data_IF_452198789916
#
_entry.id   IF_452198789916
#
_cell.length_a   1.000
_cell.length_b   1.000
_cell.length_c   1.000
_cell.angle_alpha   90.00
_cell.angle_beta   90.00
_cell.angle_gamma   90.00
#
_symmetry.space_group_name_H-M   'P 1'
#
loop_
_entity.id
_entity.type
_entity.pdbx_description
1 polymer ?
#
# COMPACT_ATOMS: atom_id res chain seq x y z
N UNK A 1 19.08 -7.83 57.59
CA UNK A 1 19.15 -7.03 56.03
C UNK A 1 19.12 -7.49 54.74
N UNK A 2 20.27 -8.50 54.90
CA UNK A 2 20.28 -9.38 53.47
C UNK A 2 18.71 -10.10 53.33
N UNK A 3 17.97 -10.30 54.14
CA UNK A 3 17.00 -10.98 53.15
C UNK A 3 15.96 -10.28 52.55
N UNK A 4 15.74 -8.66 52.84
CA UNK A 4 15.08 -7.34 52.27
C UNK A 4 15.72 -7.45 51.13
N UNK A 5 16.97 -7.42 50.69
CA UNK A 5 17.87 -6.73 49.76
C UNK A 5 17.77 -8.19 49.01
N UNK A 6 17.61 -9.13 48.98
CA UNK A 6 17.77 -10.43 48.73
C UNK A 6 15.99 -10.73 47.62
N UNK A 7 14.86 -10.47 48.48
CA UNK A 7 13.38 -10.01 48.16
C UNK A 7 13.36 -8.96 47.22
N UNK A 8 14.20 -7.70 47.39
CA UNK A 8 14.20 -6.86 46.17
C UNK A 8 14.80 -7.11 45.04
N UNK A 9 16.17 -7.61 44.72
CA UNK A 9 16.50 -8.30 43.95
C UNK A 9 15.64 -9.49 42.95
N UNK A 10 14.89 -9.98 43.88
CA UNK A 10 14.68 -11.01 43.08
C UNK A 10 13.16 -10.51 41.94
N UNK A 11 12.68 -9.66 42.86
CA UNK A 11 11.29 -8.37 42.72
C UNK A 11 11.78 -7.45 41.33
N UNK A 12 13.19 -7.09 41.27
CA UNK A 12 13.78 -6.16 39.96
C UNK A 12 14.13 -7.03 39.12
N UNK A 13 14.78 -8.19 39.16
CA UNK A 13 14.74 -9.22 37.92
C UNK A 13 13.59 -9.64 37.67
N UNK A 14 12.46 -9.92 38.07
CA UNK A 14 11.16 -10.43 37.44
C UNK A 14 10.62 -9.34 36.69
N UNK A 15 10.84 -8.08 37.17
CA UNK A 15 10.27 -7.05 36.34
C UNK A 15 11.06 -6.51 35.04
N UNK A 16 12.53 -6.47 35.37
CA UNK A 16 13.21 -6.58 34.11
C UNK A 16 12.99 -7.80 32.78
N UNK A 17 13.20 -8.44 33.25
CA UNK A 17 12.48 -9.79 32.44
C UNK A 17 11.38 -9.77 31.41
N UNK A 18 10.08 -9.17 32.60
CA UNK A 18 8.88 -9.00 31.54
C UNK A 18 8.99 -7.34 30.80
N UNK A 19 9.93 -6.55 31.16
CA UNK A 19 9.70 -5.36 29.94
C UNK A 19 10.77 -5.60 28.87
N UNK A 20 11.56 -6.75 29.12
CA UNK A 20 12.45 -7.59 27.85
C UNK A 20 11.34 -7.95 27.23
N UNK A 21 10.92 -8.61 27.58
CA UNK A 21 9.38 -9.34 26.76
C UNK A 21 8.53 -8.53 25.91
N UNK A 22 8.29 -7.27 26.65
CA UNK A 22 7.23 -6.46 26.00
C UNK A 22 8.21 -5.41 24.69
N UNK A 23 9.44 -5.15 24.94
CA UNK A 23 10.42 -4.83 24.33
C UNK A 23 11.09 -5.41 23.07
N UNK A 24 10.80 -6.92 23.28
CA UNK A 24 11.26 -8.13 21.70
C UNK A 24 9.59 -7.78 20.92
N UNK A 25 8.42 -8.20 21.67
CA UNK A 25 7.19 -7.98 21.17
C UNK A 25 7.20 -6.42 20.32
N UNK A 26 7.66 -5.46 20.67
CA UNK A 26 7.51 -4.02 19.93
C UNK A 26 8.50 -3.92 19.40
N UNK A 27 9.70 -4.70 19.19
CA UNK A 27 10.82 -4.87 18.47
C UNK A 27 10.04 -5.65 17.12
N UNK A 28 9.88 -6.78 17.65
CA UNK A 28 8.98 -7.72 16.49
C UNK A 28 8.31 -6.86 15.18
N UNK A 29 7.03 -6.63 16.03
CA UNK A 29 6.27 -5.25 15.23
C UNK A 29 6.37 -4.47 14.49
N UNK A 30 7.53 -3.55 14.98
CA UNK A 30 8.02 -2.58 14.09
C UNK A 30 9.20 -3.18 13.03
N UNK A 31 9.76 -4.53 12.69
CA UNK A 31 10.37 -5.26 11.94
C UNK A 31 9.29 -5.77 11.14
N UNK A 32 8.32 -6.07 11.36
CA UNK A 32 7.41 -6.57 10.12
C UNK A 32 6.69 -5.42 9.61
N UNK A 33 6.47 -3.90 10.03
CA UNK A 33 6.59 -2.84 9.36
C UNK A 33 7.79 -2.52 8.69
N UNK A 34 9.16 -2.57 9.17
CA UNK A 34 10.16 -2.08 8.40
C UNK A 34 10.59 -3.25 7.12
N UNK A 35 9.98 -4.12 7.13
CA UNK A 35 10.61 -5.20 6.34
C UNK A 35 9.76 -5.21 4.93
N UNK A 36 8.66 -4.54 5.28
CA UNK A 36 7.83 -3.91 4.14
C UNK A 36 7.75 -2.83 3.71
N UNK A 37 9.04 -2.22 4.13
CA UNK A 37 9.38 -1.03 3.34
C UNK A 37 10.74 -0.89 3.26
N UNK A 38 11.11 -1.16 1.86
CA UNK A 38 12.40 -1.64 1.98
C UNK A 38 13.26 0.46 2.08
N UNK A 39 14.28 0.59 2.17
CA UNK A 39 15.36 1.59 2.52
C UNK A 39 14.87 2.02 1.24
N UNK A 40 14.74 3.52 1.30
CA UNK A 40 14.68 4.67 0.09
C UNK A 40 13.53 4.71 -0.24
N UNK A 41 12.62 5.81 0.26
CA UNK A 41 11.95 7.16 -0.10
C UNK A 41 11.19 7.39 0.90
N UNK A 42 11.61 8.68 1.37
CA UNK A 42 10.95 9.20 2.07
C UNK A 42 9.55 9.50 2.14
N UNK A 43 8.22 9.25 3.30
CA UNK A 43 6.92 9.03 2.50
C UNK A 43 6.88 10.89 2.28
N UNK A 44 7.09 11.11 1.07
CA UNK A 44 6.08 12.72 1.05
C UNK A 44 5.27 11.67 0.17
N UNK A 45 4.13 12.10 1.03
CA UNK A 45 2.57 11.66 0.48
C UNK A 45 2.42 12.37 -0.92
N UNK A 46 2.42 11.09 -1.45
CA UNK A 46 1.99 11.55 -3.06
C UNK A 46 0.54 12.14 -2.70
N UNK A 47 0.26 12.94 -2.32
CA UNK A 47 -1.18 13.24 -2.80
C UNK A 47 -1.79 12.74 -4.14
N UNK A 48 -2.41 11.72 -4.80
CA UNK A 48 -3.21 12.30 -5.89
C UNK A 48 -3.98 12.98 -5.50
N UNK A 49 -3.67 14.33 -6.41
CA UNK A 49 -4.51 15.22 -6.16
C UNK A 49 -6.14 15.05 -6.84
N UNK A 50 -6.59 14.42 -6.28
CA UNK A 50 -8.06 14.77 -6.42
C UNK A 50 -8.51 16.24 -6.08
N UNK A 51 -7.40 17.05 -6.78
CA UNK A 51 -7.92 18.00 -6.92
C UNK A 51 -9.47 18.38 -8.05
N UNK A 52 -10.42 17.70 -7.37
CA UNK A 52 -11.46 18.52 -7.93
C UNK A 52 -11.51 19.73 -7.91
N UNK A 53 -10.40 20.46 -8.95
CA UNK A 53 -10.33 22.05 -9.08
C UNK A 53 -10.97 21.92 -10.82
N UNK A 54 -12.09 22.60 -10.88
CA UNK A 54 -12.53 23.01 -12.32
C UNK A 54 -11.70 22.93 -13.21
N UNK A 55 -11.39 22.52 -13.95
CA UNK A 55 -10.44 22.40 -15.34
C UNK A 55 -11.75 21.74 -16.82
N UNK A 56 -11.70 23.11 -17.40
CA UNK A 56 -12.75 22.78 -18.49
C UNK A 56 -13.60 21.71 -19.01
N UNK A 57 -14.35 21.19 -19.04
CA UNK A 57 -15.27 20.52 -20.00
C UNK A 57 -14.29 21.01 -21.51
N UNK A 58 -13.38 20.32 -21.72
CA UNK A 58 -12.97 19.82 -22.90
C UNK A 58 -13.47 18.63 -23.13
N UNK A 59 -13.47 18.38 -24.39
CA UNK A 59 -14.53 16.70 -24.68
C UNK A 59 -13.54 15.62 -24.93
N UNK A 60 -12.66 15.34 -24.00
CA UNK A 60 -11.82 14.67 -23.60
C UNK A 60 -12.41 13.66 -23.38
N UNK A 61 -11.40 12.52 -23.19
CA UNK A 61 -11.82 10.97 -23.65
C UNK A 61 -12.03 10.35 -21.82
N UNK A 62 -13.05 10.11 -21.26
CA UNK A 62 -13.57 10.29 -19.94
C UNK A 62 -12.36 9.14 -18.91
N UNK A 63 -12.52 8.14 -19.94
CA UNK A 63 -10.64 7.33 -18.89
C UNK A 63 -9.72 8.51 -19.15
N UNK A 64 -9.06 8.54 -20.02
CA UNK A 64 -7.82 9.76 -19.71
C UNK A 64 -8.14 10.34 -18.85
N UNK A 65 -9.04 11.14 -18.43
CA UNK A 65 -9.04 12.37 -17.77
C UNK A 65 -9.17 11.85 -16.53
N UNK A 66 -9.78 10.45 -16.30
CA UNK A 66 -10.08 9.74 -14.42
C UNK A 66 -8.38 8.67 -14.09
N UNK A 67 -7.92 8.19 -15.28
CA UNK A 67 -6.98 7.62 -15.39
C UNK A 67 -5.50 7.98 -15.90
N UNK A 68 -5.18 8.98 -15.79
CA UNK A 68 -3.47 9.43 -16.46
C UNK A 68 -3.57 10.55 -15.84
N UNK A 69 -3.74 10.15 -14.39
CA UNK A 69 -3.29 11.74 -13.24
C UNK A 69 -1.66 11.12 -13.67
N UNK A 70 -0.93 12.43 -13.66
CA UNK A 70 0.41 12.60 -13.71
C UNK A 70 1.17 11.93 -11.84
N UNK A 71 2.10 10.81 -11.64
CA UNK A 71 2.27 10.75 -10.46
C UNK A 71 3.68 11.18 -9.91
N UNK A 72 3.81 11.95 -9.12
CA UNK A 72 5.43 12.58 -8.81
C UNK A 72 6.36 11.67 -8.68
N UNK A 73 6.10 10.10 -8.75
CA UNK A 73 7.28 9.36 -8.88
C UNK A 73 7.88 8.68 -10.65
N UNK A 74 8.74 8.87 -10.56
CA UNK A 74 9.82 8.66 -11.32
C UNK A 74 9.81 7.12 -12.70
N UNK A 75 8.57 6.36 -12.28
CA UNK A 75 8.09 5.21 -12.66
C UNK A 75 8.38 4.44 -13.94
N UNK A 76 8.25 5.71 -14.87
CA UNK A 76 8.50 5.73 -16.19
C UNK A 76 8.67 4.53 -16.90
N UNK A 77 9.86 3.62 -16.22
CA UNK A 77 10.76 2.84 -16.42
C UNK A 77 10.78 1.10 -15.49
N UNK A 78 9.69 1.38 -14.88
CA UNK A 78 10.10 0.36 -13.46
C UNK A 78 9.04 -0.81 -14.33
N UNK A 79 10.51 -1.85 -13.96
CA UNK A 79 9.75 -3.12 -14.61
C UNK A 79 8.58 -3.92 -13.34
N UNK A 80 8.06 -3.49 -12.41
CA UNK A 80 7.29 -3.98 -11.16
C UNK A 80 6.63 -2.43 -10.86
N UNK A 81 5.49 -2.82 -10.89
CA UNK A 81 4.41 -1.37 -10.49
C UNK A 81 4.49 -2.01 -8.34
N UNK A 82 5.14 -0.65 -8.47
CA UNK A 82 5.05 -0.41 -6.69
C UNK A 82 3.88 -0.18 -6.48
N UNK A 83 2.85 -1.09 -5.76
CA UNK A 83 1.97 0.11 -5.03
C UNK A 83 2.06 0.77 -3.57
N UNK A 84 1.34 1.79 -3.49
CA UNK A 84 1.55 3.02 -2.75
C UNK A 84 1.50 2.47 -1.12
N UNK A 85 2.31 2.89 -0.37
CA UNK A 85 1.51 2.03 0.93
C UNK A 85 0.21 1.77 1.65
N UNK A 86 -0.50 3.17 1.36
CA UNK A 86 -1.81 3.50 1.73
C UNK A 86 -2.55 2.44 1.05
N UNK A 87 -2.56 2.12 -0.20
CA UNK A 87 -3.16 1.12 -1.05
C UNK A 87 -3.08 -0.26 -0.38
N UNK A 88 -1.67 -0.52 -0.24
CA UNK A 88 -1.26 -1.90 -0.13
C UNK A 88 -1.80 -2.55 1.43
N UNK A 89 -2.19 -1.57 2.23
CA UNK A 89 -2.57 -1.66 3.75
C UNK A 89 -4.14 -1.62 3.42
N UNK A 90 -4.36 -0.91 2.81
CA UNK A 90 -6.12 -1.42 2.37
C UNK A 90 -6.62 -2.47 1.66
N UNK A 91 -5.68 -2.73 0.18
CA UNK A 91 -5.84 -4.06 -0.24
C UNK A 91 -5.49 -5.24 0.75
N UNK A 92 -4.43 -5.23 1.76
CA UNK A 92 -4.55 -6.55 2.31
C UNK A 92 -5.59 -6.70 4.03
N UNK A 93 -6.47 -5.26 4.10
CA UNK A 93 -7.83 -5.54 4.30
C UNK A 93 -8.72 -6.35 3.84
N UNK A 94 -9.16 -6.10 3.03
CA UNK A 94 -10.11 -6.38 2.10
C UNK A 94 -9.77 -8.51 2.03
N UNK A 95 -8.89 -8.44 1.03
CA UNK A 95 -7.72 -10.18 1.05
C UNK A 95 -7.96 -10.46 2.64
N UNK A 96 -7.77 -9.77 3.58
CA UNK A 96 -7.58 -10.59 5.02
C UNK A 96 -9.21 -10.64 5.73
N UNK A 97 -10.40 -9.34 5.32
CA UNK A 97 -11.30 -9.63 5.46
C UNK A 97 -12.53 -11.23 4.53
N UNK A 98 -12.38 -11.03 3.61
CA UNK A 98 -12.40 -12.44 2.60
C UNK A 98 -11.97 -13.82 3.30
N UNK A 99 -10.89 -13.84 3.58
CA UNK A 99 -10.58 -14.86 4.35
C UNK A 99 -10.73 -15.30 5.29
N UNK A 100 -11.32 -14.36 6.16
CA UNK A 100 -12.00 -14.47 7.69
C UNK A 100 -13.75 -15.27 7.32
N UNK A 101 -13.87 -14.97 5.90
CA UNK A 101 -15.28 -15.16 6.02
C UNK A 101 -15.06 -16.83 4.77
N UNK A 102 -13.97 -17.04 4.68
CA UNK A 102 -13.84 -18.44 3.82
C UNK A 102 -13.15 -18.43 2.58
N UNK A 103 -13.17 -17.24 2.50
CA UNK A 103 -13.07 -17.19 0.89
C UNK A 103 -11.71 -17.06 0.92
N UNK A 104 -11.15 -18.18 -0.43
CA UNK A 104 -9.57 -18.35 -0.21
C UNK A 104 -9.15 -17.18 -1.55
N UNK A 105 -8.80 -16.02 -0.65
CA UNK A 105 -8.22 -14.89 -2.29
C UNK A 105 -6.93 -14.49 -1.32
N UNK A 106 -5.30 -14.33 -2.66
CA UNK A 106 -4.14 -13.74 -2.01
C UNK A 106 -4.61 -12.56 -2.86
N UNK A 107 -3.06 -11.50 -2.00
CA UNK A 107 -3.35 -10.00 -2.32
C UNK A 107 -3.21 -9.91 -4.24
N UNK A 108 -1.75 -11.12 -5.21
CA UNK A 108 -2.12 -11.32 -6.48
C UNK A 108 -3.39 -11.48 -6.68
N UNK A 109 -4.14 -12.20 -6.52
CA UNK A 109 -4.98 -12.76 -7.55
C UNK A 109 -6.04 -12.07 -7.29
N UNK A 110 -6.61 -11.01 -6.26
CA UNK A 110 -7.42 -10.06 -5.65
C UNK A 110 -7.09 -8.61 -6.94
N UNK A 111 -5.94 -8.56 -7.12
CA UNK A 111 -5.29 -7.41 -7.75
C UNK A 111 -5.34 -8.33 -9.31
N UNK A 112 -5.63 -9.19 -9.65
CA UNK A 112 -5.10 -9.50 -11.17
C UNK A 112 -6.48 -9.47 -11.73
N UNK A 113 -7.27 -9.87 -10.69
CA UNK A 113 -8.99 -9.46 -11.20
C UNK A 113 -9.69 -8.14 -11.13
N UNK A 114 -9.29 -7.48 -10.29
CA UNK A 114 -9.22 -5.83 -10.50
C UNK A 114 -8.81 -5.38 -11.75
N UNK A 115 -7.75 -5.66 -12.20
CA UNK A 115 -7.35 -5.23 -13.26
C UNK A 115 -8.16 -5.69 -14.57
N UNK A 116 -8.45 -7.35 -14.80
CA UNK A 116 -8.99 -8.36 -15.71
C UNK A 116 -10.40 -7.21 -15.66
N UNK A 117 -11.19 -6.97 -14.71
CA UNK A 117 -12.22 -6.65 -14.31
C UNK A 117 -11.87 -4.62 -15.46
N UNK A 118 -11.13 -4.02 -14.94
CA UNK A 118 -10.64 -2.72 -15.36
C UNK A 118 -10.19 -2.65 -17.47
N UNK A 119 -10.12 -3.70 -16.96
CA UNK A 119 -9.35 -4.22 -18.96
C UNK A 119 -10.68 -4.65 -19.36
N UNK A 120 -11.72 -4.94 -19.25
CA UNK A 120 -12.87 -5.63 -19.67
C UNK A 120 -13.63 -4.12 -19.85
N UNK A 121 -14.04 -3.66 -18.49
CA UNK A 121 -14.68 -2.65 -18.71
C UNK A 121 -14.96 -1.22 -19.48
N UNK A 122 -13.22 -1.01 -19.81
CA UNK A 122 -12.56 0.09 -20.65
C UNK A 122 -11.72 -0.22 -21.92
N UNK A 123 -11.83 -1.23 -22.01
CA UNK A 123 -10.97 -1.82 -23.49
C UNK A 123 -11.46 -1.07 -24.60
N UNK A 124 -12.37 -0.83 -25.12
CA UNK A 124 -12.99 0.07 -25.96
C UNK A 124 -11.93 1.35 -25.89
N UNK A 125 -12.21 2.40 -24.65
CA UNK A 125 -12.28 3.51 -24.27
C UNK A 125 -10.29 3.51 -24.38
N UNK A 126 -9.57 2.67 -23.96
CA UNK A 126 -8.35 2.60 -24.12
C UNK A 126 -7.84 2.35 -25.37
N UNK A 127 -8.48 1.68 -26.63
CA UNK A 127 -8.00 1.06 -27.71
C UNK A 127 -7.99 2.35 -28.41
N UNK A 128 -9.23 3.09 -28.32
CA UNK A 128 -9.99 4.13 -28.94
C UNK A 128 -8.21 5.45 -28.74
N UNK A 129 -7.98 5.36 -27.31
CA UNK A 129 -6.74 6.09 -27.06
C UNK A 129 -5.59 6.10 -27.82
N UNK A 130 -4.83 4.93 -28.49
CA UNK A 130 -4.02 4.15 -28.97
C UNK A 130 -4.07 4.57 -30.29
N UNK A 131 -5.40 4.35 -30.92
CA UNK A 131 -5.51 4.74 -32.16
C UNK A 131 -5.42 5.97 -32.56
N UNK A 132 -6.19 7.16 -31.91
CA UNK A 132 -6.18 8.34 -31.79
C UNK A 132 -5.04 8.76 -32.29
N UNK A 133 -3.85 8.23 -31.45
CA UNK A 133 -2.40 9.35 -31.74
C UNK A 133 -1.77 8.56 -33.13
N UNK A 134 -2.48 8.01 -33.92
CA UNK A 134 -1.37 7.74 -34.82
C UNK A 134 -2.00 8.39 -36.55
N UNK A 135 -3.16 9.16 -36.14
CA UNK A 135 -3.58 10.07 -37.16
C UNK A 135 -3.45 11.62 -37.12
N UNK A 136 -2.82 12.01 -36.09
CA UNK A 136 -2.18 13.54 -35.96
C UNK A 136 -1.07 13.50 -36.59
N UNK A 137 -0.26 12.91 -37.27
CA UNK A 137 1.07 13.15 -38.35
C UNK A 137 1.10 13.80 -38.88
#
# INVERSE_FOLDING_TARGET
MSDKIIMLCIVLAAVAVIAVLFVRRAIGYRRRVSETIGEGIPPEEISIGVTGGDKSRETGNYYRNYFFHPADSSTENAKDVLIQPKYHARIKAIVGYARKRGIPVTIYSYMDNVLEHHFHSFGEDITDLHLNRDDSH
#
